data_IF_514947846301
#
_entry.id   IF_514947846301
#
_cell.length_a   1.000
_cell.length_b   1.000
_cell.length_c   1.000
_cell.angle_alpha   90.00
_cell.angle_beta   90.00
_cell.angle_gamma   90.00
#
_symmetry.space_group_name_H-M   'P 1'
#
loop_
_entity.id
_entity.type
_entity.pdbx_description
1 polymer ?
#
# COMPACT_ATOMS: atom_id res chain seq x y z
N UNK A 1 7.21 5.46 -1.62
CA UNK A 1 8.62 6.09 -1.99
C UNK A 1 9.22 6.26 -0.63
N UNK A 2 10.07 4.71 -0.55
CA UNK A 2 10.79 4.64 0.83
C UNK A 2 11.87 4.02 0.11
N UNK A 3 13.01 4.41 1.31
CA UNK A 3 14.48 3.30 1.44
C UNK A 3 14.79 4.89 0.61
N UNK A 4 15.11 5.99 0.30
CA UNK A 4 15.82 6.75 -0.07
C UNK A 4 16.81 7.08 1.30
N UNK A 5 17.84 6.85 1.15
CA UNK A 5 19.15 6.95 1.68
C UNK A 5 20.12 8.28 1.54
N UNK A 6 19.79 9.41 2.45
CA UNK A 6 19.87 10.46 2.88
C UNK A 6 21.02 10.81 3.71
N UNK A 7 22.42 11.35 3.09
CA UNK A 7 23.12 12.14 3.88
C UNK A 7 22.90 12.91 4.94
N UNK A 8 23.34 12.94 6.09
CA UNK A 8 22.56 13.77 7.14
C UNK A 8 22.58 15.23 6.80
N UNK A 9 23.12 15.97 6.00
CA UNK A 9 22.70 16.87 5.18
C UNK A 9 21.64 17.18 4.42
N UNK A 10 21.49 16.27 4.01
CA UNK A 10 20.54 15.82 3.17
C UNK A 10 19.04 16.32 3.43
N UNK A 11 18.79 15.80 4.75
CA UNK A 11 17.71 16.11 5.33
C UNK A 11 17.17 17.78 5.59
N UNK A 12 15.67 17.64 5.34
CA UNK A 12 15.28 18.88 4.81
C UNK A 12 14.76 19.35 6.03
N UNK A 13 13.44 17.60 6.89
CA UNK A 13 13.04 18.22 7.98
C UNK A 13 12.92 18.53 9.22
N UNK A 14 12.97 19.83 9.83
CA UNK A 14 13.49 20.25 11.29
C UNK A 14 13.17 19.38 11.97
N UNK A 15 12.79 18.66 12.23
CA UNK A 15 12.37 16.85 13.06
C UNK A 15 13.50 16.38 12.64
N UNK A 16 13.93 16.07 12.14
CA UNK A 16 15.34 15.11 11.34
C UNK A 16 16.73 16.23 12.04
N UNK A 17 16.47 17.03 11.17
CA UNK A 17 17.84 18.03 11.99
C UNK A 17 17.82 18.37 13.50
N UNK A 18 17.21 18.63 14.30
CA UNK A 18 17.11 18.63 15.63
C UNK A 18 17.32 17.16 16.05
N UNK A 19 16.92 16.05 15.55
CA UNK A 19 17.39 14.40 15.87
C UNK A 19 18.84 14.59 15.96
N UNK A 20 19.46 15.15 14.69
CA UNK A 20 20.77 15.05 14.32
C UNK A 20 21.64 16.02 15.88
N UNK A 21 20.92 17.38 15.66
CA UNK A 21 21.94 18.06 16.59
C UNK A 21 21.72 17.71 18.06
N UNK A 22 20.82 16.62 18.47
CA UNK A 22 20.77 15.67 19.85
C UNK A 22 21.84 15.10 19.79
N UNK A 23 21.80 14.78 18.71
CA UNK A 23 22.52 12.46 18.26
C UNK A 23 23.75 12.90 18.36
N UNK A 24 24.34 14.07 17.97
CA UNK A 24 25.75 14.27 17.77
C UNK A 24 26.39 14.54 19.45
N UNK A 25 25.47 15.09 20.20
CA UNK A 25 26.32 15.42 21.99
C UNK A 25 26.24 13.61 22.46
N UNK A 26 25.83 13.25 22.02
CA UNK A 26 26.15 11.42 22.86
C UNK A 26 26.43 10.21 21.89
N UNK A 27 27.44 9.47 22.31
CA UNK A 27 28.10 8.37 22.26
C UNK A 27 27.39 7.51 21.34
N UNK A 28 27.62 7.14 19.57
CA UNK A 28 27.19 6.53 18.80
C UNK A 28 25.62 6.59 18.55
N UNK A 29 25.41 8.32 18.66
CA UNK A 29 23.60 8.62 18.76
C UNK A 29 23.62 9.01 17.21
N UNK A 30 24.48 9.69 16.39
CA UNK A 30 24.69 9.46 14.92
C UNK A 30 24.09 8.28 14.44
N UNK A 31 24.60 7.26 14.71
CA UNK A 31 24.26 5.86 13.93
C UNK A 31 22.97 5.64 14.30
N UNK A 32 22.36 6.12 15.54
CA UNK A 32 21.36 5.56 16.16
C UNK A 32 20.30 6.24 15.59
N UNK A 33 20.58 7.75 15.13
CA UNK A 33 19.58 8.79 14.47
C UNK A 33 19.82 8.37 13.05
N UNK A 34 20.68 7.78 12.40
CA UNK A 34 20.79 7.23 11.29
C UNK A 34 19.56 6.41 10.81
N UNK A 35 19.43 5.35 11.46
CA UNK A 35 18.52 4.12 11.84
C UNK A 35 17.64 4.10 12.01
N UNK A 36 16.78 5.08 13.06
CA UNK A 36 16.19 5.67 13.16
C UNK A 36 15.38 6.89 11.84
N UNK A 37 15.97 7.70 11.47
CA UNK A 37 15.02 8.32 10.28
C UNK A 37 15.19 7.54 9.55
N UNK A 38 16.41 6.91 8.69
CA UNK A 38 16.22 5.98 8.15
C UNK A 38 14.91 5.37 7.42
N UNK A 39 14.23 4.93 8.65
CA UNK A 39 12.48 4.33 8.54
C UNK A 39 11.45 5.35 8.96
N UNK A 40 11.59 6.82 9.26
CA UNK A 40 10.61 7.30 9.99
C UNK A 40 10.64 8.55 9.50
N UNK A 41 11.50 9.30 8.82
CA UNK A 41 11.69 10.87 8.16
C UNK A 41 10.86 11.21 7.15
N UNK A 42 10.03 12.35 7.72
CA UNK A 42 9.20 12.84 6.26
C UNK A 42 9.94 13.38 5.52
N UNK A 43 10.80 13.25 4.98
CA UNK A 43 11.76 13.81 3.93
C UNK A 43 11.71 12.38 2.78
N UNK A 44 11.47 11.04 3.73
CA UNK A 44 11.04 9.96 2.27
C UNK A 44 9.79 10.32 1.31
N UNK A 45 8.92 10.86 1.72
CA UNK A 45 7.56 11.23 1.36
C UNK A 45 7.65 12.68 0.58
N UNK A 46 8.57 13.37 0.39
CA UNK A 46 9.01 14.59 -0.17
C UNK A 46 9.94 14.58 -1.37
N UNK A 47 10.21 13.39 -1.55
CA UNK A 47 11.20 13.32 -2.70
C UNK A 47 10.69 13.77 -4.10
N UNK A 48 10.89 14.39 -5.14
CA UNK A 48 10.63 14.17 -6.26
C UNK A 48 10.03 12.94 -6.67
N UNK A 49 8.84 13.04 -7.57
CA UNK A 49 8.26 11.97 -7.99
C UNK A 49 9.00 11.93 -9.43
N UNK A 50 9.00 10.13 -9.45
CA UNK A 50 9.67 9.34 -9.98
C UNK A 50 9.00 8.99 -11.71
N UNK A 51 9.05 9.72 -11.99
CA UNK A 51 8.15 10.19 -13.71
C UNK A 51 8.96 9.20 -14.58
N UNK A 52 10.31 9.15 -14.64
CA UNK A 52 10.93 8.11 -15.71
C UNK A 52 12.14 7.76 -15.59
N UNK A 53 13.02 7.43 -15.82
CA UNK A 53 14.58 6.67 -15.31
C UNK A 53 15.70 8.06 -16.24
N UNK A 54 15.04 9.06 -17.00
CA UNK A 54 15.37 10.07 -17.82
C UNK A 54 16.46 11.14 -16.55
N UNK A 55 16.69 12.70 -17.17
CA UNK A 55 17.44 13.24 -16.17
C UNK A 55 16.44 14.07 -15.40
N UNK A 56 16.55 13.85 -14.01
CA UNK A 56 16.08 14.60 -12.90
C UNK A 56 14.62 13.69 -12.52
N UNK A 57 15.41 12.29 -13.46
CA UNK A 57 13.28 11.19 -12.92
C UNK A 57 12.51 11.93 -14.15
N UNK A 58 12.60 12.63 -14.47
CA UNK A 58 11.82 13.36 -15.39
C UNK A 58 10.82 14.64 -14.72
N UNK A 59 11.33 14.61 -13.56
CA UNK A 59 10.36 15.42 -12.91
C UNK A 59 10.65 17.16 -12.63
N UNK A 60 11.84 17.19 -13.12
CA UNK A 60 11.85 18.63 -13.92
C UNK A 60 12.91 19.39 -14.63
N UNK A 61 13.27 20.23 -15.49
CA UNK A 61 14.58 20.39 -16.37
C UNK A 61 15.80 21.30 -15.26
N UNK A 62 14.79 21.58 -14.29
CA UNK A 62 16.13 22.53 -13.44
C UNK A 62 16.69 21.84 -12.35
N UNK A 63 17.37 22.33 -11.26
CA UNK A 63 17.55 21.40 -10.58
C UNK A 63 16.42 20.94 -9.49
N UNK A 64 16.10 19.74 -9.21
CA UNK A 64 15.35 19.29 -7.94
C UNK A 64 15.29 19.98 -6.44
N UNK A 65 14.16 20.33 -5.87
CA UNK A 65 14.62 21.15 -4.35
C UNK A 65 14.60 20.22 -3.26
N UNK A 66 14.84 18.94 -3.79
CA UNK A 66 15.60 17.80 -3.14
C UNK A 66 16.56 16.83 -3.67
N UNK A 67 17.25 15.72 -3.02
CA UNK A 67 17.57 14.91 -3.58
C UNK A 67 16.47 13.88 -4.72
N UNK A 68 17.14 13.36 -5.36
CA UNK A 68 16.73 12.58 -5.69
C UNK A 68 16.53 10.60 -5.09
N UNK A 69 15.77 10.01 -5.39
CA UNK A 69 16.01 8.94 -4.82
C UNK A 69 16.69 7.84 -5.82
N UNK A 70 17.78 7.47 -5.69
CA UNK A 70 18.86 6.95 -6.93
C UNK A 70 17.75 5.54 -7.45
N UNK A 71 16.73 5.03 -6.63
CA UNK A 71 15.75 4.00 -6.99
C UNK A 71 15.01 4.13 -8.49
N UNK A 72 14.96 5.52 -9.03
CA UNK A 72 14.36 6.30 -10.14
C UNK A 72 14.41 5.41 -11.18
N UNK A 73 15.87 5.10 -11.50
CA UNK A 73 16.30 4.28 -12.13
C UNK A 73 15.71 2.93 -13.01
N UNK A 74 15.04 2.23 -11.84
CA UNK A 74 13.80 1.42 -12.09
C UNK A 74 12.65 1.01 -11.13
N UNK A 75 13.05 2.18 -10.59
CA UNK A 75 11.05 2.36 -9.88
C UNK A 75 10.70 3.81 -10.51
N UNK A 76 9.83 3.69 -11.30
CA UNK A 76 9.29 5.08 -11.75
C UNK A 76 7.93 4.52 -12.24
N UNK A 77 7.39 5.31 -12.80
CA UNK A 77 5.90 5.67 -13.12
C UNK A 77 5.65 5.28 -14.49
N UNK A 78 6.78 5.28 -15.32
CA UNK A 78 7.11 4.90 -16.60
C UNK A 78 6.76 3.08 -16.78
N UNK A 79 7.73 2.88 -15.86
CA UNK A 79 8.11 1.12 -15.64
C UNK A 79 6.84 0.72 -15.13
N UNK A 80 5.96 1.23 -14.38
CA UNK A 80 5.14 0.75 -13.31
C UNK A 80 3.78 0.38 -14.69
N UNK A 81 3.86 1.81 -15.32
CA UNK A 81 2.61 1.23 -16.49
C UNK A 81 2.61 0.34 -17.47
N UNK A 82 4.01 0.22 -17.92
CA UNK A 82 4.63 -1.22 -18.78
C UNK A 82 5.01 -2.54 -18.06
N UNK A 83 4.43 -2.45 -16.64
CA UNK A 83 4.46 -3.93 -15.97
C UNK A 83 3.14 -4.54 -16.38
N UNK A 84 2.11 -3.80 -17.15
CA UNK A 84 0.89 -5.00 -17.06
C UNK A 84 -0.16 -4.97 -15.50
N UNK A 85 -0.51 -6.27 -15.72
CA UNK A 85 -1.01 -6.48 -14.79
C UNK A 85 -0.85 -6.48 -12.97
N UNK A 86 0.81 -6.29 -13.55
CA UNK A 86 1.46 -6.37 -12.03
C UNK A 86 1.44 -4.91 -11.73
N UNK A 87 0.68 -3.82 -12.45
CA UNK A 87 1.21 -2.31 -12.41
C UNK A 87 0.37 -1.74 -11.34
N UNK A 88 0.80 -1.16 -10.29
CA UNK A 88 0.06 -0.73 -8.92
C UNK A 88 -0.62 0.33 -9.61
N UNK A 89 -0.41 1.62 -10.77
CA UNK A 89 -1.26 2.35 -11.17
C UNK A 89 -2.37 1.89 -11.67
N UNK A 90 -2.42 0.37 -12.65
CA UNK A 90 -3.04 -0.30 -13.41
C UNK A 90 -4.51 -1.09 -12.13
N UNK A 91 -3.84 -1.52 -10.68
CA UNK A 91 -4.63 -1.55 -9.91
C UNK A 91 -5.84 -0.49 -9.09
N UNK A 92 -4.34 0.40 -9.21
CA UNK A 92 -5.66 2.03 -8.29
C UNK A 92 -6.57 2.25 -8.99
N UNK A 93 -7.03 1.91 -10.53
CA UNK A 93 -7.81 2.66 -11.41
C UNK A 93 -8.83 1.96 -11.75
N UNK A 94 -8.69 0.45 -10.85
CA UNK A 94 -9.98 -0.51 -11.18
C UNK A 94 -10.17 -0.44 -9.75
N UNK A 95 -9.54 -0.57 -8.99
CA UNK A 95 -9.74 -0.05 -7.89
C UNK A 95 -11.40 1.35 -7.52
N UNK A 96 -10.43 2.47 -8.08
CA UNK A 96 -10.93 3.70 -7.89
C UNK A 96 -12.73 3.43 -8.87
N UNK A 97 -12.37 2.78 -10.33
CA UNK A 97 -13.37 2.18 -10.92
C UNK A 97 -14.62 1.70 -10.09
N UNK A 98 -14.07 0.44 -9.51
CA UNK A 98 -14.93 -0.36 -8.53
C UNK A 98 -15.73 0.59 -7.58
N UNK A 99 -15.21 1.66 -6.62
CA UNK A 99 -15.60 2.84 -5.75
C UNK A 99 -16.86 3.71 -6.40
N UNK A 100 -16.54 4.14 -7.42
CA UNK A 100 -17.18 5.20 -8.34
C UNK A 100 -18.75 4.68 -8.55
N UNK A 101 -18.27 2.51 -9.33
CA UNK A 101 -19.48 2.51 -9.19
C UNK A 101 -20.61 1.36 -8.89
N UNK A 102 -20.29 1.45 -7.23
CA UNK A 102 -20.73 1.02 -6.35
C UNK A 102 -20.92 1.78 -4.78
N UNK A 103 -22.58 2.39 -4.88
CA UNK A 103 -23.05 3.19 -3.63
C UNK A 103 -22.60 2.29 -2.21
N UNK A 104 -22.34 0.93 -2.47
CA UNK A 104 -22.82 0.03 -0.93
C UNK A 104 -20.80 0.19 -0.59
N UNK A 105 -19.76 1.36 -1.17
CA UNK A 105 -18.36 1.02 -1.22
C UNK A 105 -18.60 2.12 -0.60
N UNK A 106 -19.43 3.58 -0.35
CA UNK A 106 -19.22 5.20 -0.09
C UNK A 106 -20.53 4.94 1.31
N UNK A 107 -21.60 4.28 1.18
CA UNK A 107 -22.41 4.42 1.90
C UNK A 107 -23.04 3.06 2.61
N UNK A 108 -22.39 1.74 2.62
CA UNK A 108 -22.75 0.15 2.94
C UNK A 108 -22.36 0.43 4.32
N UNK A 109 -22.57 0.34 5.16
CA UNK A 109 -22.12 -0.25 6.94
C UNK A 109 -21.50 -1.04 6.81
N UNK A 110 -20.31 -0.58 7.48
CA UNK A 110 -19.48 -1.69 8.22
C UNK A 110 -19.11 -2.60 8.86
N UNK A 111 -18.58 -3.88 9.26
CA UNK A 111 -18.62 -4.96 10.15
C UNK A 111 -17.61 -5.58 9.97
N UNK A 112 -16.63 -5.44 10.92
CA UNK A 112 -15.56 -6.40 11.04
C UNK A 112 -15.93 -7.68 11.29
N UNK A 113 -14.69 -8.38 10.21
CA UNK A 113 -14.87 -10.27 10.50
C UNK A 113 -13.72 -10.16 11.36
N UNK A 114 -13.57 -11.20 12.68
CA UNK A 114 -12.72 -11.38 13.41
C UNK A 114 -11.91 -10.44 13.66
N UNK A 115 -12.28 -9.49 14.84
CA UNK A 115 -10.95 -8.18 14.99
C UNK A 115 -10.12 -8.95 15.70
N UNK A 116 -9.76 -9.96 16.62
CA UNK A 116 -8.92 -10.36 16.97
C UNK A 116 -7.60 -11.16 16.22
N UNK A 117 -7.97 -10.80 14.67
CA UNK A 117 -7.30 -11.87 13.80
C UNK A 117 -5.69 -11.12 13.18
N UNK A 118 -4.77 -11.35 14.07
CA UNK A 118 -3.22 -10.22 13.33
C UNK A 118 -2.99 -10.80 12.15
N UNK A 119 -3.20 -11.32 11.21
CA UNK A 119 -2.93 -12.09 10.02
C UNK A 119 -3.95 -11.37 8.58
N UNK A 120 -5.21 -11.90 9.05
CA UNK A 120 -6.18 -11.52 7.67
C UNK A 120 -7.14 -10.30 8.38
N UNK A 121 -7.12 -9.10 7.38
CA UNK A 121 -7.88 -8.10 7.83
C UNK A 121 -9.78 -8.14 6.54
N UNK A 122 -10.46 -9.06 7.52
CA UNK A 122 -11.61 -9.15 7.08
C UNK A 122 -12.65 -8.19 7.31
N UNK A 123 -13.58 -7.52 6.29
CA UNK A 123 -14.84 -6.97 6.40
C UNK A 123 -15.69 -7.24 5.93
N UNK A 124 -17.22 -7.16 6.12
CA UNK A 124 -18.55 -6.36 4.99
C UNK A 124 -18.44 -4.93 4.63
N UNK A 125 -19.39 -4.94 3.90
CA UNK A 125 -20.33 -3.69 3.86
C UNK A 125 -21.45 -3.93 3.00
N UNK A 126 -22.17 -3.25 3.93
CA UNK A 126 -23.81 -3.78 3.78
C UNK A 126 -24.64 -2.58 2.87
N UNK A 127 -25.50 -2.79 1.95
CA UNK A 127 -26.20 -1.51 1.48
C UNK A 127 -27.07 -1.63 0.63
N UNK A 128 -28.81 -1.50 0.61
CA UNK A 128 -29.37 -1.57 0.07
C UNK A 128 -29.48 -3.45 -0.53
N UNK A 129 -29.70 -3.83 0.13
CA UNK A 129 -29.60 -5.16 0.31
C UNK A 129 -28.75 -6.01 -0.46
N UNK A 130 -27.60 -5.50 -0.76
CA UNK A 130 -26.14 -6.44 -1.03
C UNK A 130 -25.46 -6.16 0.00
N UNK A 131 -24.25 -7.26 -0.16
CA UNK A 131 -23.03 -7.07 0.66
C UNK A 131 -22.03 -7.41 -0.18
N UNK A 132 -20.75 -6.26 0.21
CA UNK A 132 -19.41 -6.67 -0.41
C UNK A 132 -18.59 -7.62 0.88
N UNK A 133 -17.91 -8.58 0.49
CA UNK A 133 -16.53 -9.11 1.33
C UNK A 133 -15.42 -8.32 1.01
N UNK A 134 -14.71 -7.96 2.10
CA UNK A 134 -13.07 -8.01 1.67
C UNK A 134 -12.39 -8.30 2.40
N UNK A 135 -10.95 -8.87 2.08
CA UNK A 135 -10.28 -9.70 2.89
C UNK A 135 -8.83 -9.47 1.93
N UNK A 136 -7.86 -8.97 3.18
CA UNK A 136 -6.64 -8.70 3.17
C UNK A 136 -5.93 -9.53 4.06
N UNK A 137 -4.97 -10.62 3.46
CA UNK A 137 -3.69 -10.91 4.20
C UNK A 137 -2.44 -10.33 3.96
N UNK A 138 -1.77 -9.93 5.32
CA UNK A 138 -1.13 -8.65 5.29
C UNK A 138 0.77 -9.40 6.15
N UNK A 139 0.53 -10.50 5.85
CA UNK A 139 1.67 -11.56 5.55
C UNK A 139 2.01 -11.81 4.79
N UNK A 140 3.79 -12.20 4.47
CA UNK A 140 4.44 -12.84 3.72
C UNK A 140 4.52 -14.37 3.55
N UNK A 141 3.10 -14.94 3.45
CA UNK A 141 2.98 -16.33 3.61
C UNK A 141 1.64 -16.81 3.76
N UNK A 142 1.19 -17.76 3.21
CA UNK A 142 -0.34 -18.12 2.90
C UNK A 142 -1.08 -18.32 4.29
N UNK A 143 -2.31 -18.01 4.15
CA UNK A 143 -3.12 -17.66 5.52
C UNK A 143 -4.22 -18.46 5.12
N UNK A 144 -4.81 -19.58 6.05
CA UNK A 144 -6.03 -20.52 5.72
C UNK A 144 -7.07 -18.93 6.59
N UNK A 145 -8.24 -18.74 6.10
CA UNK A 145 -9.01 -17.92 6.84
C UNK A 145 -11.13 -18.49 6.12
N UNK A 146 -11.60 -18.91 7.65
CA UNK A 146 -13.06 -19.46 7.47
C UNK A 146 -13.72 -18.57 7.05
N UNK A 147 -14.36 -18.26 6.37
CA UNK A 147 -15.33 -17.51 6.40
C UNK A 147 -16.95 -18.13 7.21
N UNK A 148 -17.83 -16.93 7.75
CA UNK A 148 -19.23 -17.41 7.74
C UNK A 148 -19.98 -17.99 6.26
N UNK A 149 -21.05 -19.15 6.64
CA UNK A 149 -21.30 -19.55 5.67
C UNK A 149 -22.15 -18.64 4.67
N UNK A 150 -23.23 -17.49 5.12
CA UNK A 150 -23.45 -16.63 3.97
C UNK A 150 -22.29 -15.91 3.74
N UNK A 151 -21.04 -15.41 4.05
CA UNK A 151 -20.44 -15.30 2.94
C UNK A 151 -19.48 -15.97 1.88
N UNK A 152 -20.01 -17.05 2.20
CA UNK A 152 -18.93 -18.18 1.02
C UNK A 152 -19.53 -17.99 -0.26
N UNK A 153 -20.35 -17.62 -0.67
CA UNK A 153 -21.43 -17.59 -2.30
C UNK A 153 -20.69 -16.51 -2.42
N UNK A 154 -20.54 -16.26 -3.90
CA UNK A 154 -20.39 -15.34 -4.26
C UNK A 154 -19.51 -14.81 -5.71
N UNK A 155 -19.28 -13.63 -6.24
CA UNK A 155 -17.93 -13.63 -7.18
C UNK A 155 -16.67 -12.69 -6.97
N UNK A 156 -16.04 -12.67 -7.53
CA UNK A 156 -14.43 -11.89 -7.36
C UNK A 156 -14.90 -10.39 -8.23
N UNK A 157 -15.06 -8.91 -7.38
CA UNK A 157 -15.17 -8.09 -8.09
C UNK A 157 -13.65 -7.69 -8.43
N UNK A 158 -12.85 -7.52 -7.61
CA UNK A 158 -11.34 -7.23 -7.32
C UNK A 158 -10.24 -7.87 -6.28
N UNK A 159 -9.11 -8.24 -6.86
CA UNK A 159 -8.34 -8.76 -6.15
C UNK A 159 -6.80 -8.46 -7.33
N UNK A 160 -5.54 -8.76 -6.76
CA UNK A 160 -4.60 -8.46 -6.95
C UNK A 160 -3.96 -9.60 -7.21
N UNK A 161 -4.30 -10.87 -7.11
CA UNK A 161 -4.72 -12.20 -8.10
C UNK A 161 -4.96 -12.39 -8.84
N UNK A 162 -5.06 -12.66 -10.12
CA UNK A 162 -6.03 -13.14 -11.29
C UNK A 162 -6.70 -14.26 -10.76
N UNK A 163 -6.34 -15.21 -10.05
CA UNK A 163 -7.08 -16.94 -9.79
C UNK A 163 -7.43 -16.63 -8.51
N UNK A 164 -7.84 -15.47 -7.85
CA UNK A 164 -8.44 -15.66 -6.08
C UNK A 164 -10.00 -16.29 -6.79
N UNK A 165 -10.67 -17.00 -5.45
CA UNK A 165 -11.69 -17.35 -6.02
C UNK A 165 -12.65 -17.13 -4.24
N UNK A 166 -13.87 -17.32 -4.29
CA UNK A 166 -14.45 -17.03 -2.76
C UNK A 166 -14.69 -18.89 -2.83
N UNK A 167 -14.38 -18.87 -1.43
CA UNK A 167 -14.83 -20.21 -0.44
C UNK A 167 -15.12 -20.13 0.71
N UNK A 168 -15.21 -21.29 1.40
CA UNK A 168 -15.92 -21.48 3.04
C UNK A 168 -14.74 -21.36 3.74
N UNK A 169 -13.56 -21.97 3.08
CA UNK A 169 -11.72 -21.53 3.95
C UNK A 169 -11.49 -20.72 2.39
N UNK A 170 -10.83 -19.68 3.01
CA UNK A 170 -10.10 -19.35 1.62
C UNK A 170 -8.62 -19.72 2.39
N UNK A 171 -7.69 -19.88 1.02
CA UNK A 171 -6.39 -19.63 0.93
C UNK A 171 -5.74 -18.50 0.69
N UNK A 172 -5.67 -17.63 1.58
CA UNK A 172 -5.19 -16.34 0.64
C UNK A 172 -3.64 -16.02 0.56
N UNK A 173 -2.56 -15.98 -0.31
CA UNK A 173 -1.49 -16.26 -0.51
C UNK A 173 -0.75 -14.88 -0.22
N UNK A 174 0.38 -15.18 -0.07
CA UNK A 174 1.29 -13.35 0.65
C UNK A 174 0.91 -12.44 0.24
N UNK A 175 0.33 -11.17 0.80
CA UNK A 175 -0.44 -10.11 0.75
C UNK A 175 -1.32 -10.09 -0.39
N UNK A 176 -2.14 -11.13 -0.20
CA UNK A 176 -3.19 -11.47 -1.17
C UNK A 176 -4.40 -10.59 -0.55
N UNK A 177 -4.55 -9.57 -1.22
CA UNK A 177 -6.08 -9.02 -1.25
C UNK A 177 -7.18 -8.56 -1.94
N UNK A 178 -8.62 -9.22 -1.38
CA UNK A 178 -9.54 -9.61 -3.06
C UNK A 178 -11.09 -8.90 -2.25
N UNK A 179 -11.51 -8.20 -3.25
CA UNK A 179 -13.51 -8.05 -3.02
C UNK A 179 -14.14 -8.77 -3.92
N UNK A 180 -15.11 -9.14 -3.17
CA UNK A 180 -16.12 -10.07 -3.25
C UNK A 180 -17.78 -9.54 -3.40
N UNK A 181 -18.36 -9.53 -4.38
CA UNK A 181 -19.45 -9.27 -3.97
C UNK A 181 -20.21 -10.76 -3.80
N UNK A 182 -21.00 -10.60 -2.50
CA UNK A 182 -22.00 -11.81 -1.94
C UNK A 182 -23.18 -11.79 -2.78
N UNK A 183 -23.70 -13.01 -2.65
CA UNK A 183 -24.84 -13.30 -3.39
C UNK A 183 -25.41 -13.81 -2.18
N UNK A 184 -27.05 -13.17 -1.84
CA UNK A 184 -27.72 -13.53 -0.61
C UNK A 184 -28.54 -15.19 -0.85
N UNK A 185 -28.58 -15.79 -0.33
CA UNK A 185 -28.87 -17.40 -0.56
C UNK A 185 -30.36 -16.87 -0.50
#
# INVERSE_FOLDING_TARGET
>A
MVNCKFRDEDYLDVMARQVFSIARKIPFGKAIARACLAKRARDHARTPMQWNAGENAGFTAGKPWMMLNPSYKTINVENDLNAGDKSVYAFYKRLHALRRGNEIVGCGDYVQLDPANDKVFGYTRNYGGKTLLVVANFKNKSVKYSLPAELAKGKVLLSNYKDSRLAPVLELRPYEAAVFGIEKA
#
